data_IF_343933521648
#
_entry.id   IF_343933521648
#
_cell.length_a   1.000
_cell.length_b   1.000
_cell.length_c   1.000
_cell.angle_alpha   90.00
_cell.angle_beta   90.00
_cell.angle_gamma   90.00
#
_symmetry.space_group_name_H-M   'P 1'
#
loop_
_entity.id
_entity.type
_entity.pdbx_description
1 polymer ?
#
# COMPACT_ATOMS: atom_id res chain seq x y z
N UNK A 1 6.86 23.55 -0.10
CA UNK A 1 6.47 22.41 1.20
C UNK A 1 7.34 22.14 2.36
N UNK A 2 7.34 22.04 3.42
CA UNK A 2 8.11 21.84 4.14
C UNK A 2 8.70 19.80 3.95
N UNK A 3 9.64 19.69 4.32
CA UNK A 3 9.77 17.70 4.25
C UNK A 3 9.12 17.33 5.56
N UNK A 4 8.69 17.74 6.53
CA UNK A 4 8.05 17.28 7.39
C UNK A 4 6.22 17.17 6.69
N UNK A 5 5.87 17.90 6.25
CA UNK A 5 4.19 17.64 5.00
C UNK A 5 4.42 17.38 4.37
N UNK A 6 5.54 16.72 3.77
CA UNK A 6 5.73 15.58 2.56
C UNK A 6 5.39 14.10 3.28
N UNK A 7 6.14 13.95 4.28
CA UNK A 7 6.37 12.72 5.14
C UNK A 7 4.81 12.39 5.61
N UNK A 8 4.24 13.18 6.04
CA UNK A 8 3.00 12.96 6.90
C UNK A 8 2.03 13.05 5.60
N UNK A 9 1.86 13.35 4.41
CA UNK A 9 0.99 13.04 3.56
C UNK A 9 1.53 11.90 2.81
N UNK A 10 2.80 11.36 2.70
CA UNK A 10 3.06 9.95 1.96
C UNK A 10 2.45 8.85 3.46
N UNK A 11 2.76 9.17 4.28
CA UNK A 11 2.08 7.95 5.27
C UNK A 11 0.39 8.15 5.49
N UNK A 12 -0.27 9.19 5.20
CA UNK A 12 -1.59 9.33 5.29
C UNK A 12 -2.27 9.06 3.66
N UNK A 13 -1.83 8.33 2.67
CA UNK A 13 -1.88 8.32 1.66
C UNK A 13 -1.72 6.81 1.41
N UNK A 14 -0.13 6.57 2.12
CA UNK A 14 -0.02 5.19 2.50
C UNK A 14 -1.18 4.57 3.46
N UNK A 15 -2.10 4.82 4.83
CA UNK A 15 -2.97 4.36 5.51
C UNK A 15 -3.82 4.20 4.74
N UNK A 16 -4.65 5.41 4.29
CA UNK A 16 -5.37 5.21 3.24
C UNK A 16 -5.66 4.15 1.89
N UNK A 17 -4.84 3.69 1.64
CA UNK A 17 -4.80 2.86 0.67
C UNK A 17 -4.49 2.08 1.41
N UNK A 18 -3.78 1.12 2.22
CA UNK A 18 -4.22 0.07 2.70
C UNK A 18 -5.85 0.10 3.46
N UNK A 19 -6.31 0.67 3.96
CA UNK A 19 -7.50 0.52 4.44
C UNK A 19 -8.53 0.49 3.13
N UNK A 20 -8.58 0.66 2.05
CA UNK A 20 -9.13 0.80 0.74
C UNK A 20 -9.19 -0.51 0.41
N UNK A 21 -7.99 -0.81 0.12
CA UNK A 21 -7.71 -2.42 -0.04
C UNK A 21 -7.94 -3.28 0.94
N UNK A 22 -7.78 -3.06 1.85
CA UNK A 22 -8.29 -3.88 3.10
C UNK A 22 -10.19 -4.21 2.44
N UNK A 23 -10.78 -2.96 2.66
CA UNK A 23 -12.10 -2.97 2.18
C UNK A 23 -12.68 -3.63 0.80
N UNK A 24 -11.54 -3.19 0.24
CA UNK A 24 -11.80 -4.55 -1.16
C UNK A 24 -11.86 -6.09 -0.93
N UNK A 25 -10.79 -6.10 -0.44
CA UNK A 25 -10.80 -7.15 0.00
C UNK A 25 -11.81 -8.44 0.69
N UNK A 26 -12.29 -7.37 2.55
CA UNK A 26 -12.71 -8.23 3.13
C UNK A 26 -14.18 -7.42 3.23
N UNK A 27 -14.87 -6.89 2.62
CA UNK A 27 -16.41 -6.56 2.13
C UNK A 27 -16.80 -7.56 1.52
N UNK A 28 -16.22 -8.54 0.28
CA UNK A 28 -17.29 -8.90 -0.22
C UNK A 28 -16.98 -10.51 0.77
N UNK A 29 -16.24 -10.25 1.31
CA UNK A 29 -16.91 -11.81 2.28
C UNK A 29 -17.34 -11.78 3.18
N UNK A 30 -17.58 -10.28 3.72
CA UNK A 30 -17.89 -10.25 5.06
C UNK A 30 -20.18 -9.94 4.82
N UNK A 31 -19.89 -9.35 3.56
CA UNK A 31 -21.74 -8.33 3.45
C UNK A 31 -21.96 -8.97 1.75
N UNK A 32 -23.15 -10.34 1.95
CA UNK A 32 -23.04 -10.62 0.50
C UNK A 32 -24.10 -9.25 -0.60
N UNK A 33 -24.70 -8.53 -0.03
CA UNK A 33 -25.57 -7.76 0.07
C UNK A 33 -25.45 -6.26 -0.72
N UNK A 34 -23.77 -6.24 -0.57
CA UNK A 34 -23.08 -4.94 -1.17
C UNK A 34 -23.48 -5.07 -2.64
N UNK A 35 -23.13 -3.97 -3.73
CA UNK A 35 -23.27 -3.89 -4.58
C UNK A 35 -21.87 -4.24 -5.00
N UNK A 36 -21.70 -5.00 -6.21
CA UNK A 36 -20.61 -5.57 -6.37
C UNK A 36 -19.60 -4.47 -7.35
N UNK A 37 -20.01 -3.58 -7.81
CA UNK A 37 -19.14 -2.15 -8.33
C UNK A 37 -18.51 -1.55 -6.51
N UNK A 38 -19.02 -1.49 -5.89
CA UNK A 38 -18.83 -0.56 -4.34
C UNK A 38 -17.65 -1.34 -4.69
N UNK A 39 -17.18 -2.53 -3.62
CA UNK A 39 -15.50 -2.84 -3.37
C UNK A 39 -14.52 -2.87 -4.43
N UNK A 40 -14.65 -2.71 -5.93
CA UNK A 40 -14.18 -2.62 -7.23
C UNK A 40 -13.71 -1.08 -7.01
N UNK A 41 -14.76 -0.42 -6.45
CA UNK A 41 -14.01 1.24 -6.74
C UNK A 41 -13.41 1.48 -5.90
N UNK A 42 -13.73 1.31 -4.15
CA UNK A 42 -12.64 1.21 -2.93
C UNK A 42 -11.23 0.28 -3.05
N UNK A 43 -11.40 -0.55 -4.43
CA UNK A 43 -10.07 -1.13 -4.37
C UNK A 43 -9.41 -0.32 -5.20
N UNK A 44 -10.05 0.30 -6.59
CA UNK A 44 -9.37 1.17 -7.54
C UNK A 44 -8.70 2.60 -6.70
N UNK A 45 -9.48 2.65 -6.16
CA UNK A 45 -9.08 4.47 -5.31
C UNK A 45 -8.07 4.06 -4.47
N UNK A 46 -7.91 2.64 -3.72
CA UNK A 46 -6.60 2.27 -2.95
C UNK A 46 -5.28 2.06 -3.67
N UNK A 47 -5.54 1.31 -5.04
CA UNK A 47 -4.51 1.36 -5.82
C UNK A 47 -3.71 2.75 -6.06
N UNK A 48 -4.78 3.65 -6.33
CA UNK A 48 -4.49 5.21 -6.74
C UNK A 48 -3.83 5.71 -5.75
N UNK A 49 -4.23 5.67 -4.37
CA UNK A 49 -3.77 6.03 -3.23
C UNK A 49 -2.43 5.15 -3.13
N UNK A 50 -2.22 4.16 -3.28
CA UNK A 50 -0.97 3.47 -3.00
C UNK A 50 -0.23 4.19 -3.66
N UNK A 51 -0.37 4.50 -5.22
CA UNK A 51 0.87 5.20 -6.41
C UNK A 51 1.09 5.94 -5.85
N UNK A 52 0.17 7.11 -5.71
CA UNK A 52 0.76 8.46 -4.69
C UNK A 52 1.32 8.67 -3.72
N UNK A 53 0.87 7.52 -2.55
CA UNK A 53 1.93 7.37 -1.22
C UNK A 53 3.37 6.66 -1.85
N UNK A 54 3.46 5.95 -3.47
CA UNK A 54 4.60 5.40 -3.22
C UNK A 54 5.29 6.20 -4.29
N UNK A 55 4.62 7.61 -5.18
CA UNK A 55 5.49 8.74 -5.71
C UNK A 55 5.60 9.85 -4.48
N UNK A 56 4.92 10.23 -3.95
CA UNK A 56 5.23 10.72 -2.64
C UNK A 56 5.96 10.29 -1.34
N UNK A 57 6.70 9.01 -1.89
CA UNK A 57 7.28 8.30 -0.82
C UNK A 57 8.89 8.04 -1.88
N UNK A 58 8.65 7.97 -2.86
CA UNK A 58 10.13 7.28 -3.86
C UNK A 58 10.50 8.68 -4.36
N UNK A 59 9.54 10.10 -4.02
CA UNK A 59 10.02 11.09 -5.09
C UNK A 59 11.09 11.71 -4.19
N UNK A 60 11.46 11.17 -2.86
CA UNK A 60 12.42 12.01 -1.86
C UNK A 60 13.81 11.30 -2.57
N UNK A 61 14.10 11.37 -3.47
CA UNK A 61 15.37 11.16 -4.32
C UNK A 61 16.54 11.94 -3.68
N UNK A 62 16.67 12.88 -1.94
CA UNK A 62 17.35 13.00 -1.46
C UNK A 62 16.61 12.55 0.24
N UNK A 63 16.25 11.47 0.56
CA UNK A 63 16.13 11.17 2.02
C UNK A 63 17.11 10.61 2.45
N UNK A 64 17.60 11.02 3.72
CA UNK A 64 18.68 10.72 4.59
C UNK A 64 18.75 9.17 5.02
N UNK A 65 18.29 8.18 3.96
CA UNK A 65 18.38 7.12 3.99
C UNK A 65 19.20 5.82 4.28
N UNK A 66 20.86 6.40 3.70
CA UNK A 66 21.98 6.20 3.84
C UNK A 66 22.11 5.32 4.45
N UNK A 67 21.71 5.64 5.94
CA UNK A 67 21.84 4.53 7.32
C UNK A 67 21.02 3.41 7.04
N UNK A 68 19.99 2.72 6.12
CA UNK A 68 18.74 2.14 6.33
C UNK A 68 18.47 1.45 4.86
N UNK A 69 19.87 1.67 3.98
CA UNK A 69 19.17 1.21 2.35
C UNK A 69 18.14 0.23 2.09
N UNK A 70 19.16 -0.86 2.74
CA UNK A 70 18.61 -2.23 2.38
C UNK A 70 17.11 -2.58 3.24
N UNK A 71 16.64 -1.98 4.35
CA UNK A 71 15.42 -2.09 4.87
C UNK A 71 14.19 -1.50 3.64
N UNK A 72 14.79 -0.07 3.46
CA UNK A 72 14.51 0.52 2.35
C UNK A 72 13.96 0.23 1.14
N UNK A 73 14.74 -0.26 0.32
CA UNK A 73 14.63 -1.41 -0.45
C UNK A 73 13.96 -2.18 -0.29
N UNK A 74 13.75 -3.44 0.73
CA UNK A 74 13.02 -4.24 1.07
C UNK A 74 11.07 -4.17 0.96
N UNK A 75 11.21 -2.35 1.83
CA UNK A 75 9.99 -1.61 1.87
C UNK A 75 9.20 -1.60 0.47
N UNK A 76 10.34 -0.51 -0.07
CA UNK A 76 9.63 -0.35 -1.56
C UNK A 76 9.21 -1.62 -2.50
N UNK A 77 9.81 -2.60 -2.47
CA UNK A 77 9.82 -3.97 -2.60
C UNK A 77 8.70 -4.84 -2.64
N UNK A 78 8.74 -4.65 -1.24
CA UNK A 78 7.27 -5.35 -0.15
C UNK A 78 5.82 -4.32 -1.29
N UNK A 79 6.30 -3.29 -0.76
CA UNK A 79 4.68 -2.28 -1.27
C UNK A 79 4.70 -2.31 -2.69
N UNK A 80 5.47 -2.24 -3.90
CA UNK A 80 5.61 -2.27 -5.29
C UNK A 80 4.41 -3.83 -5.48
N UNK A 81 5.31 -4.91 -4.96
CA UNK A 81 4.97 -6.03 -5.42
C UNK A 81 3.56 -6.18 -4.86
N UNK A 82 3.46 -6.00 -3.45
CA UNK A 82 2.09 -5.29 -2.96
C UNK A 82 0.93 -5.04 -3.87
N UNK A 83 1.44 -3.53 -4.20
CA UNK A 83 0.41 -3.16 -4.91
C UNK A 83 0.38 -3.85 -6.68
N UNK A 84 1.10 -4.32 -6.69
CA UNK A 84 0.79 -5.04 -8.67
C UNK A 84 0.44 -5.94 -8.14
N UNK A 85 0.21 -6.43 -7.20
CA UNK A 85 -0.50 -8.02 -6.90
C UNK A 85 -2.39 -7.55 -6.71
N UNK A 86 -2.83 -6.67 -6.67
CA UNK A 86 -3.96 -6.28 -6.41
C UNK A 86 -4.58 -5.95 -7.51
N UNK A 87 -3.66 -5.25 -8.66
CA UNK A 87 -4.41 -4.97 -10.20
C UNK A 87 -5.22 -6.04 -10.69
N UNK A 88 -4.32 -7.26 -10.55
CA UNK A 88 -5.73 -8.14 -11.47
C UNK A 88 -6.88 -8.14 -10.90
N UNK A 89 -7.28 -8.43 -9.68
CA UNK A 89 -8.55 -8.45 -8.53
C UNK A 89 -9.60 -7.41 -9.03
N UNK A 90 -8.90 -6.32 -9.70
CA UNK A 90 -9.39 -4.61 -9.31
C UNK A 90 -9.85 -4.09 -10.74
N UNK A 91 -9.10 -5.33 -11.49
CA UNK A 91 -9.36 -5.07 -13.30
C UNK A 91 -10.08 -5.58 -13.62
N UNK A 92 -10.41 -6.93 -13.66
CA UNK A 92 -11.61 -7.75 -13.99
C UNK A 92 -12.84 -7.35 -13.50
N UNK A 93 -13.81 -7.25 -14.10
CA UNK A 93 -15.23 -6.99 -14.10
C UNK A 93 -16.06 -8.44 -13.20
N UNK A 94 -15.10 -9.51 -13.33
CA UNK A 94 -15.61 -10.91 -12.93
C UNK A 94 -14.52 -11.25 -11.60
N UNK A 95 -15.53 -12.14 -11.02
CA UNK A 95 -14.48 -12.62 -10.11
C UNK A 95 -13.83 -13.76 -10.40
N UNK A 96 -12.62 -13.71 -11.11
CA UNK A 96 -11.73 -15.14 -11.01
C UNK A 96 -11.33 -15.28 -9.72
N UNK A 97 -11.00 -16.75 -9.46
CA UNK A 97 -10.24 -17.13 -8.31
C UNK A 97 -9.11 -16.85 -8.31
N UNK A 98 -8.13 -16.74 -9.49
CA UNK A 98 -7.14 -16.66 -9.48
C UNK A 98 -6.51 -15.29 -9.02
N UNK A 99 -7.16 -14.49 -9.88
CA UNK A 99 -7.49 -12.61 -9.40
C UNK A 99 -7.41 -12.29 -7.83
N UNK A 100 -8.64 -12.72 -7.21
CA UNK A 100 -8.79 -12.93 -5.92
C UNK A 100 -7.74 -13.34 -5.21
N UNK A 101 -6.90 -14.31 -5.34
CA UNK A 101 -6.10 -15.02 -4.72
C UNK A 101 -4.64 -14.59 -4.73
N UNK A 102 -4.47 -14.21 -6.05
CA UNK A 102 -3.25 -13.24 -6.38
C UNK A 102 -3.34 -11.94 -5.34
N UNK A 103 -4.56 -11.21 -5.10
CA UNK A 103 -5.12 -10.31 -3.89
C UNK A 103 -4.79 -10.40 -2.84
N UNK A 104 -5.34 -11.63 -2.36
CA UNK A 104 -5.05 -12.38 -0.99
C UNK A 104 -3.57 -12.45 -0.72
N UNK A 105 -2.72 -12.64 -1.56
CA UNK A 105 -1.39 -13.09 -1.37
C UNK A 105 -0.65 -11.40 -1.51
N UNK A 106 -1.04 -10.41 -2.29
CA UNK A 106 -0.54 -9.17 -2.16
C UNK A 106 -0.67 -8.44 -0.87
N UNK A 107 -1.99 -8.57 -0.66
CA UNK A 107 -2.27 -8.06 0.64
C UNK A 107 -1.28 -8.58 2.21
N UNK A 108 -1.25 -9.63 2.67
CA UNK A 108 0.00 -9.81 3.06
C UNK A 108 1.46 -9.08 3.07
N UNK A 109 1.92 -8.78 1.68
CA UNK A 109 2.69 -8.34 0.89
C UNK A 109 3.36 -6.49 1.53
N UNK A 110 1.61 -6.02 0.95
CA UNK A 110 1.12 -4.44 1.90
C UNK A 110 1.98 -4.55 2.94
N UNK A 111 1.22 -5.11 3.68
CA UNK A 111 1.33 -4.74 5.41
C UNK A 111 2.79 -4.99 5.70
N UNK A 112 3.66 -6.31 5.70
CA UNK A 112 4.54 -6.77 5.50
C UNK A 112 5.78 -5.17 5.54
N UNK A 113 5.43 -4.57 4.01
CA UNK A 113 6.34 -3.14 3.40
C UNK A 113 6.18 -2.55 4.50
N UNK A 114 4.46 -2.14 5.07
CA UNK A 114 3.99 -1.20 6.12
C UNK A 114 5.21 -1.15 7.10
N UNK A 115 4.87 -2.22 7.93
CA UNK A 115 5.68 -2.40 9.06
C UNK A 115 6.98 -2.35 8.92
N UNK A 116 7.74 -2.80 7.84
CA UNK A 116 9.06 -2.43 7.86
C UNK A 116 9.36 -0.96 7.77
N UNK A 117 8.47 0.34 6.64
CA UNK A 117 8.45 1.44 6.88
C UNK A 117 8.49 1.67 8.04
N UNK A 118 7.53 1.42 8.81
CA UNK A 118 7.25 2.13 10.18
C UNK A 118 8.27 1.51 11.38
N UNK A 119 9.58 0.41 11.60
CA UNK A 119 10.57 0.11 11.91
C UNK A 119 11.94 1.08 11.33
N UNK A 120 11.98 1.58 10.48
CA UNK A 120 12.76 2.76 9.74
C UNK A 120 12.89 4.02 10.21
N UNK A 121 11.54 4.35 10.63
CA UNK A 121 10.70 5.56 10.85
C UNK A 121 11.72 5.66 12.50
N UNK A 122 11.27 4.57 13.35
CA UNK A 122 11.56 4.39 14.60
C UNK A 122 12.90 4.22 14.59
N UNK A 123 13.70 3.72 13.91
CA UNK A 123 14.92 3.47 14.31
C UNK A 123 16.23 4.86 13.96
N UNK A 124 15.21 5.41 13.13
CA UNK A 124 15.62 7.00 12.90
C UNK A 124 15.66 7.85 14.27
N UNK A 125 14.60 7.72 15.00
CA UNK A 125 14.42 8.93 16.45
C UNK A 125 14.99 8.41 17.04
N UNK A 126 16.14 6.93 16.75
CA UNK A 126 16.90 6.39 18.29
C UNK A 126 18.24 6.76 17.80
N UNK A 127 18.71 7.35 16.80
CA UNK A 127 20.10 8.01 16.48
C UNK A 127 20.47 8.92 17.58
N UNK A 128 21.22 9.65 18.24
CA UNK A 128 21.64 10.88 18.27
C UNK A 128 21.99 11.60 17.76
#
# INVERSE_FOLDING_TARGET
>A
MKTKNRLKLHSVLGIVSILLLSCGIFLPISISFLPQDLHLILGRFGILFGLSAFLTGCGLGKFPFVQNSEYTEIHIILLLAGLVLQIPSISENHSHFYANLLAWLGYPLLLAGWIYGRKIRRKKQKLP
#
